data_IF_103540153238
#
_entry.id   IF_103540153238
#
_cell.length_a   1.000
_cell.length_b   1.000
_cell.length_c   1.000
_cell.angle_alpha   90.00
_cell.angle_beta   90.00
_cell.angle_gamma   90.00
#
_symmetry.space_group_name_H-M   'P 1'
#
loop_
_entity.id
_entity.type
_entity.pdbx_description
1 polymer ?
#
# COMPACT_ATOMS: atom_id res chain seq x y z
N UNK A 1 -17.29 -26.40 27.63
CA UNK A 1 -17.32 -25.21 26.86
C UNK A 1 -17.38 -24.89 25.37
N UNK A 2 -18.68 -24.94 24.59
CA UNK A 2 -19.04 -24.77 23.41
C UNK A 2 -18.32 -23.69 22.71
N UNK A 3 -17.68 -23.92 21.93
CA UNK A 3 -16.77 -22.51 20.96
C UNK A 3 -17.86 -22.46 19.77
N UNK A 4 -18.69 -21.29 20.02
CA UNK A 4 -19.75 -20.90 18.91
C UNK A 4 -18.82 -20.79 18.10
N UNK A 5 -18.38 -20.81 16.84
CA UNK A 5 -17.74 -20.74 15.42
C UNK A 5 -18.87 -19.38 15.35
N UNK A 6 -17.70 -17.82 15.53
CA UNK A 6 -18.62 -17.17 14.49
C UNK A 6 -18.09 -17.09 13.42
N UNK A 7 -19.38 -17.91 12.54
CA UNK A 7 -19.52 -17.65 11.05
C UNK A 7 -18.90 -16.34 10.32
N UNK A 8 -17.86 -16.27 10.08
CA UNK A 8 -17.62 -14.79 9.22
C UNK A 8 -18.54 -14.67 8.17
N UNK A 9 -19.70 -13.94 8.10
CA UNK A 9 -20.61 -13.92 7.17
C UNK A 9 -19.77 -13.10 6.01
N UNK A 10 -19.94 -13.84 4.97
CA UNK A 10 -19.55 -13.65 3.67
C UNK A 10 -20.00 -12.56 3.36
N UNK A 11 -19.91 -11.84 2.69
CA UNK A 11 -20.26 -10.50 1.75
C UNK A 11 -20.74 -11.21 1.00
N UNK A 12 -22.38 -10.66 0.44
CA UNK A 12 -23.11 -11.23 -0.11
C UNK A 12 -23.61 -9.84 -1.00
N UNK A 13 -22.19 -10.40 -2.45
CA UNK A 13 -21.78 -9.04 -2.80
C UNK A 13 -21.88 -10.32 -4.33
N UNK A 14 -23.29 -11.34 -4.46
CA UNK A 14 -23.20 -11.48 -5.66
C UNK A 14 -23.82 -10.84 -6.81
N UNK A 15 -22.28 -10.64 -7.84
CA UNK A 15 -23.17 -10.40 -8.87
C UNK A 15 -24.14 -11.17 -9.65
N UNK A 16 -25.18 -10.37 -10.27
CA UNK A 16 -26.28 -10.95 -10.93
C UNK A 16 -25.34 -11.84 -11.23
N UNK A 17 -26.41 -13.12 -11.89
CA UNK A 17 -25.39 -14.11 -13.37
C UNK A 17 -26.60 -13.86 -14.18
N UNK A 18 -27.40 -12.96 -13.99
CA UNK A 18 -28.42 -12.27 -14.59
C UNK A 18 -28.24 -11.01 -15.88
N UNK A 19 -27.64 -11.31 -17.26
CA UNK A 19 -27.55 -10.53 -18.04
C UNK A 19 -28.68 -9.17 -17.77
N UNK A 20 -28.25 -8.72 -16.43
CA UNK A 20 -29.18 -7.18 -16.68
C UNK A 20 -28.56 -6.49 -16.75
N UNK A 21 -28.51 -5.54 -17.70
CA UNK A 21 -27.32 -4.23 -18.44
C UNK A 21 -27.60 -3.65 -17.19
N UNK A 22 -26.25 -3.31 -16.87
CA UNK A 22 -25.74 -2.30 -15.79
C UNK A 22 -26.64 -1.16 -16.17
N UNK A 23 -27.97 -0.43 -15.98
CA UNK A 23 -27.96 0.75 -15.90
C UNK A 23 -27.31 1.82 -15.79
N UNK A 24 -26.17 2.06 -16.40
CA UNK A 24 -24.83 2.82 -16.30
C UNK A 24 -25.86 4.78 -15.80
N UNK A 25 -25.73 4.57 -14.64
CA UNK A 25 -26.17 6.14 -14.44
C UNK A 25 -24.78 6.76 -14.66
N UNK A 26 -25.46 7.48 -15.99
CA UNK A 26 -24.47 8.35 -16.53
C UNK A 26 -23.31 9.39 -15.97
N UNK A 27 -24.71 10.19 -14.90
CA UNK A 27 -24.25 11.32 -14.57
C UNK A 27 -22.98 10.99 -13.48
N UNK A 28 -23.29 9.59 -12.68
CA UNK A 28 -22.43 9.18 -11.44
C UNK A 28 -20.85 8.99 -12.13
N UNK A 29 -20.92 8.31 -13.22
CA UNK A 29 -19.71 7.79 -14.30
C UNK A 29 -19.09 8.98 -14.39
N UNK A 30 -19.64 10.28 -14.83
CA UNK A 30 -18.98 11.36 -15.26
C UNK A 30 -18.34 12.27 -14.66
N UNK A 31 -19.51 12.13 -13.16
CA UNK A 31 -19.00 12.51 -11.66
C UNK A 31 -17.11 12.04 -11.63
N UNK A 32 -17.57 11.32 -11.72
CA UNK A 32 -16.16 10.15 -11.06
C UNK A 32 -15.11 10.32 -12.41
N UNK A 33 -15.50 10.46 -13.66
CA UNK A 33 -14.16 10.37 -14.48
C UNK A 33 -13.48 11.79 -14.08
N UNK A 34 -14.66 13.14 -14.19
CA UNK A 34 -14.23 14.38 -13.84
C UNK A 34 -12.99 14.51 -12.59
N UNK A 35 -13.55 13.71 -11.33
CA UNK A 35 -13.01 13.72 -10.28
C UNK A 35 -11.70 13.60 -10.45
N UNK A 36 -11.39 11.87 -10.95
CA UNK A 36 -10.10 10.91 -11.07
C UNK A 36 -9.40 11.75 -12.10
N UNK A 37 -9.79 12.95 -12.79
CA UNK A 37 -8.72 13.79 -13.80
C UNK A 37 -8.45 14.79 -13.24
N UNK A 38 -9.53 15.89 -12.32
CA UNK A 38 -8.62 16.48 -11.23
C UNK A 38 -7.70 16.36 -10.25
N UNK A 39 -8.11 14.49 -9.64
CA UNK A 39 -6.82 14.67 -8.97
C UNK A 39 -5.79 13.75 -9.40
N UNK A 40 -5.67 13.69 -10.63
CA UNK A 40 -4.39 13.55 -11.43
C UNK A 40 -3.96 14.66 -11.83
N UNK A 41 -4.84 15.55 -12.63
CA UNK A 41 -3.74 17.04 -12.81
C UNK A 41 -3.43 17.53 -11.37
N UNK A 42 -4.07 18.00 -9.88
CA UNK A 42 -3.78 18.42 -9.25
C UNK A 42 -2.04 17.74 -8.76
N UNK A 43 -1.84 16.16 -8.88
CA UNK A 43 -0.70 15.60 -8.46
C UNK A 43 0.44 16.39 -9.67
N UNK A 44 -0.09 17.21 -10.83
CA UNK A 44 0.97 17.10 -12.09
C UNK A 44 1.66 18.35 -11.40
N UNK A 45 1.79 19.24 -10.40
CA UNK A 45 2.78 19.94 -9.65
C UNK A 45 4.01 19.34 -8.96
N UNK A 46 3.40 17.90 -8.37
CA UNK A 46 4.22 17.03 -7.58
C UNK A 46 5.11 15.80 -8.65
N UNK A 47 4.66 15.68 -10.14
CA UNK A 47 5.42 14.73 -10.50
C UNK A 47 6.99 15.23 -11.32
N UNK A 48 6.78 16.53 -11.41
CA UNK A 48 8.03 17.06 -11.91
C UNK A 48 9.49 16.21 -10.96
N UNK A 49 9.16 16.83 -9.70
CA UNK A 49 10.15 16.85 -8.18
C UNK A 49 9.97 15.11 -8.02
N UNK A 50 9.20 14.31 -8.08
CA UNK A 50 9.28 13.06 -8.70
C UNK A 50 10.13 12.32 -9.27
N UNK A 51 10.13 13.04 -10.57
CA UNK A 51 10.97 13.11 -11.60
C UNK A 51 12.09 13.05 -11.81
N UNK A 52 12.46 13.72 -10.94
CA UNK A 52 13.95 14.58 -10.76
C UNK A 52 14.61 13.26 -9.59
N UNK A 53 13.79 13.09 -8.55
CA UNK A 53 13.84 12.06 -7.66
C UNK A 53 14.73 10.63 -8.17
N UNK A 54 13.61 10.35 -8.95
CA UNK A 54 13.87 9.21 -9.76
C UNK A 54 15.20 9.15 -10.80
N UNK A 55 15.14 10.05 -11.29
CA UNK A 55 16.24 10.21 -11.92
C UNK A 55 17.74 10.39 -11.50
N UNK A 56 17.31 10.93 -10.45
CA UNK A 56 18.68 11.10 -9.80
C UNK A 56 19.14 10.15 -8.39
N UNK A 57 18.13 9.57 -7.88
CA UNK A 57 18.35 9.20 -6.54
C UNK A 57 17.64 7.57 -6.67
N UNK A 58 16.34 6.81 -7.07
CA UNK A 58 16.08 6.24 -7.69
C UNK A 58 15.82 5.94 -9.00
N UNK A 59 16.31 5.62 -9.77
CA UNK A 59 16.22 5.25 -11.21
C UNK A 59 15.15 4.07 -11.60
N UNK A 60 15.13 2.91 -10.50
CA UNK A 60 14.21 2.09 -10.77
C UNK A 60 12.63 2.11 -9.85
N UNK A 61 12.36 3.15 -9.74
CA UNK A 61 11.50 3.28 -8.85
C UNK A 61 10.71 4.68 -9.25
N UNK A 62 9.23 3.94 -9.78
CA UNK A 62 8.06 5.05 -9.68
C UNK A 62 7.57 4.88 -11.29
N UNK A 63 6.10 4.97 -11.31
CA UNK A 63 5.72 4.85 -13.10
C UNK A 63 5.01 6.20 -13.67
N UNK A 64 5.77 7.30 -13.68
CA UNK A 64 5.34 8.06 -14.00
C UNK A 64 4.66 8.90 -15.78
N UNK A 65 5.71 8.20 -16.58
CA UNK A 65 5.24 8.01 -17.83
C UNK A 65 4.91 6.91 -18.41
N UNK A 66 3.36 6.34 -18.88
CA UNK A 66 2.48 5.09 -18.76
C UNK A 66 2.81 4.76 -20.32
N UNK A 67 3.29 5.91 -21.17
CA UNK A 67 3.65 5.67 -22.89
C UNK A 67 4.58 4.88 -23.46
N UNK A 68 5.86 5.57 -22.73
CA UNK A 68 6.45 5.27 -22.62
C UNK A 68 8.03 3.85 -22.21
N UNK A 69 6.68 4.24 -21.04
CA UNK A 69 7.30 2.83 -20.32
C UNK A 69 6.82 1.45 -21.12
N UNK A 70 5.42 1.64 -21.69
CA UNK A 70 4.59 0.65 -22.23
C UNK A 70 5.18 0.02 -23.13
N UNK A 71 5.59 0.90 -24.11
CA UNK A 71 6.49 1.05 -25.57
C UNK A 71 7.57 0.24 -25.73
N UNK A 72 8.95 0.29 -24.02
CA UNK A 72 10.24 0.09 -24.15
C UNK A 72 9.89 0.04 -22.51
N UNK A 73 9.63 -1.31 -22.05
CA UNK A 73 9.75 -1.69 -20.77
C UNK A 73 11.57 -1.75 -20.04
N UNK A 74 12.46 -2.25 -21.65
CA UNK A 74 13.81 -2.22 -21.21
C UNK A 74 14.63 -1.09 -20.84
N UNK A 75 13.64 0.12 -21.02
CA UNK A 75 14.33 1.36 -21.07
C UNK A 75 15.47 1.67 -20.37
N UNK A 76 16.75 1.86 -20.55
CA UNK A 76 17.48 2.38 -19.61
C UNK A 76 17.15 3.65 -19.01
N UNK A 77 17.12 3.80 -17.57
CA UNK A 77 16.07 5.01 -16.40
C UNK A 77 17.51 5.39 -15.44
N UNK A 78 18.95 4.91 -15.96
CA UNK A 78 20.02 5.32 -15.46
C UNK A 78 20.74 6.39 -15.66
N UNK A 79 20.33 7.21 -17.33
CA UNK A 79 21.07 7.62 -18.08
C UNK A 79 22.17 8.49 -17.54
N UNK A 80 21.08 9.29 -16.28
CA UNK A 80 21.38 10.92 -15.54
C UNK A 80 22.39 10.36 -14.06
N UNK A 81 22.65 9.08 -14.22
CA UNK A 81 23.44 8.91 -13.11
C UNK A 81 24.41 8.65 -13.32
N UNK A 82 25.60 9.72 -12.69
CA UNK A 82 27.23 9.82 -13.00
C UNK A 82 27.42 8.71 -11.83
N UNK A 83 26.97 8.57 -10.53
CA UNK A 83 27.62 7.67 -9.43
C UNK A 83 26.30 7.27 -8.61
N UNK A 84 26.69 5.76 -8.19
CA UNK A 84 25.37 5.52 -7.49
C UNK A 84 25.42 5.85 -5.88
N UNK A 85 26.38 7.02 -5.64
CA UNK A 85 26.20 7.56 -4.04
C UNK A 85 24.91 7.48 -3.57
N UNK A 86 23.99 8.39 -4.20
CA UNK A 86 22.73 8.82 -4.26
C UNK A 86 21.66 7.12 -3.82
N UNK A 87 21.67 6.70 -4.85
CA UNK A 87 21.20 5.22 -4.69
C UNK A 87 21.50 4.39 -3.42
N UNK A 88 22.90 4.45 -3.34
CA UNK A 88 22.98 3.56 -1.93
C UNK A 88 22.78 4.36 -0.78
N UNK A 89 22.54 5.60 -0.76
CA UNK A 89 22.61 6.29 0.74
C UNK A 89 20.79 6.18 0.85
N UNK A 90 20.00 5.81 -0.25
CA UNK A 90 18.37 5.90 -0.28
C UNK A 90 18.54 4.41 0.04
N UNK A 91 19.21 3.24 0.06
CA UNK A 91 19.44 1.91 0.54
C UNK A 91 19.40 2.07 2.26
N UNK A 92 20.61 2.57 2.36
CA UNK A 92 21.07 2.11 3.76
C UNK A 92 20.10 3.72 4.54
N UNK A 93 19.55 4.31 4.28
CA UNK A 93 18.71 4.77 4.97
C UNK A 93 17.33 3.90 5.52
N UNK A 94 16.96 3.40 4.05
CA UNK A 94 15.76 2.56 4.32
C UNK A 94 15.68 1.44 5.34
N UNK A 95 16.94 0.69 5.13
CA UNK A 95 17.46 -0.15 6.12
C UNK A 95 17.29 0.50 7.26
N UNK A 96 18.39 1.30 7.83
CA UNK A 96 18.18 2.50 8.97
C UNK A 96 17.01 2.71 9.76
N UNK A 97 15.94 3.10 8.83
CA UNK A 97 14.56 3.10 9.46
C UNK A 97 13.81 1.67 9.74
N UNK A 98 14.27 0.68 9.26
CA UNK A 98 13.50 -0.78 9.37
C UNK A 98 14.24 -1.02 10.57
N UNK A 99 15.37 -1.03 10.62
CA UNK A 99 15.93 -1.03 11.99
C UNK A 99 15.75 -0.58 13.10
N UNK A 100 15.11 0.33 13.21
CA UNK A 100 14.21 1.28 14.41
C UNK A 100 13.49 1.29 14.65
N UNK A 101 12.87 1.31 13.39
CA UNK A 101 11.01 1.14 13.69
C UNK A 101 10.62 -0.31 13.80
N UNK A 102 10.65 -1.15 12.50
CA UNK A 102 10.02 -2.49 12.05
C UNK A 102 11.06 -3.42 11.97
N UNK A 103 12.23 -3.53 13.43
CA UNK A 103 13.07 -4.71 12.68
C UNK A 103 12.41 -6.01 13.28
N UNK A 104 12.58 -7.00 12.06
CA UNK A 104 12.26 -8.30 12.11
C UNK A 104 12.94 -9.30 13.31
N UNK A 105 13.72 -9.07 13.77
CA UNK A 105 14.56 -9.68 14.95
C UNK A 105 14.19 -9.67 16.36
N UNK A 106 13.28 -8.27 16.38
CA UNK A 106 12.69 -8.07 17.87
C UNK A 106 11.68 -7.53 18.02
N UNK A 107 10.54 -7.08 18.77
CA UNK A 107 9.59 -7.07 19.30
C UNK A 107 9.46 -5.60 18.88
N UNK A 108 8.77 -4.90 18.03
CA UNK A 108 8.33 -3.62 17.42
C UNK A 108 7.53 -2.91 18.05
N UNK A 109 6.41 -3.87 18.48
CA UNK A 109 5.09 -3.20 18.78
C UNK A 109 4.17 -3.94 19.78
N UNK A 110 3.34 -3.44 21.23
CA UNK A 110 2.84 -4.03 22.24
C UNK A 110 1.49 -3.66 21.98
N UNK A 111 0.49 -4.65 22.20
CA UNK A 111 -0.65 -4.06 22.83
C UNK A 111 -0.79 -3.88 23.81
N UNK A 112 -2.02 -2.96 24.25
CA UNK A 112 -2.67 -2.53 25.59
C UNK A 112 -3.94 -2.22 25.21
N UNK A 113 -4.42 -2.31 26.77
CA UNK A 113 -6.17 -1.58 26.29
C UNK A 113 -6.34 -0.42 26.66
N UNK A 114 -6.88 0.22 26.33
CA UNK A 114 -7.67 1.59 25.83
C UNK A 114 -7.81 1.91 27.40
N UNK A 115 -8.33 1.25 28.65
CA UNK A 115 -8.41 1.64 29.70
C UNK A 115 -7.43 1.17 30.53
N UNK A 116 -6.33 1.75 31.44
CA UNK A 116 -5.38 1.78 32.13
C UNK A 116 -5.23 0.71 32.86
N UNK A 117 -6.78 0.51 33.89
CA UNK A 117 -6.83 -0.29 34.73
C UNK A 117 -6.49 -1.94 34.19
N UNK A 118 -6.93 -2.24 33.04
CA UNK A 118 -6.80 -3.64 32.99
C UNK A 118 -5.09 -3.86 32.20
N UNK A 119 -4.56 -2.59 31.91
CA UNK A 119 -2.93 -3.18 32.06
C UNK A 119 -2.30 -3.70 33.17
N UNK A 120 -2.94 -3.18 34.12
CA UNK A 120 -2.61 -3.76 35.67
C UNK A 120 -2.95 -5.53 35.89
N UNK A 121 -3.97 -5.69 35.13
CA UNK A 121 -4.48 -7.12 34.98
C UNK A 121 -3.73 -8.10 34.41
N UNK A 122 -3.01 -9.10 35.50
CA UNK A 122 -2.04 -9.50 34.99
C UNK A 122 -2.56 -11.00 33.97
N UNK A 123 -4.03 -11.54 33.92
CA UNK A 123 -4.85 -12.43 33.32
C UNK A 123 -5.31 -11.79 32.01
N UNK A 124 -5.63 -10.05 32.10
CA UNK A 124 -5.65 -9.46 30.62
C UNK A 124 -4.87 -9.39 29.90
N UNK A 125 -3.67 -8.85 30.62
CA UNK A 125 -2.32 -9.05 30.08
C UNK A 125 -1.80 -9.96 29.32
N UNK A 126 -2.13 -11.35 30.10
CA UNK A 126 -1.57 -12.58 29.10
C UNK A 126 -2.55 -12.82 27.56
N UNK A 127 -3.51 -12.42 27.91
CA UNK A 127 -4.54 -12.22 26.44
C UNK A 127 -3.89 -11.65 25.51
N UNK A 128 -3.46 -10.44 26.03
CA UNK A 128 -2.99 -9.40 25.08
C UNK A 128 -1.61 -9.96 24.33
N UNK A 129 -0.78 -10.74 25.40
CA UNK A 129 0.74 -10.83 25.02
C UNK A 129 0.29 -12.38 23.96
N UNK A 130 -0.44 -12.92 24.21
CA UNK A 130 -0.72 -14.41 22.96
C UNK A 130 -1.30 -14.11 21.75
N UNK A 131 -2.13 -12.64 21.73
CA UNK A 131 -2.58 -11.95 20.58
C UNK A 131 -1.35 -11.41 19.75
N UNK A 132 -0.86 -10.67 20.81
CA UNK A 132 0.66 -10.10 20.11
C UNK A 132 1.67 -10.89 19.53
N UNK A 133 1.92 -12.09 20.35
CA UNK A 133 2.52 -13.67 19.48
C UNK A 133 1.80 -13.98 18.09
N UNK A 134 0.92 -14.40 17.97
CA UNK A 134 0.03 -14.46 16.68
C UNK A 134 -0.15 -13.57 15.58
N UNK A 135 -0.07 -12.41 16.13
CA UNK A 135 0.04 -11.09 14.99
C UNK A 135 1.91 -10.96 14.74
N UNK A 136 2.15 -11.41 15.72
CA UNK A 136 3.99 -11.45 14.99
C UNK A 136 4.30 -12.50 14.12
N UNK A 137 3.45 -13.27 14.64
CA UNK A 137 3.72 -14.81 13.42
C UNK A 137 3.03 -14.30 12.09
N UNK A 138 2.32 -13.79 12.09
CA UNK A 138 1.35 -13.96 10.89
C UNK A 138 2.16 -12.86 10.26
N UNK A 139 2.80 -11.46 10.70
CA UNK A 139 3.64 -10.58 10.15
C UNK A 139 4.98 -11.60 9.44
N UNK A 140 5.27 -12.23 10.15
CA UNK A 140 6.71 -13.47 9.93
C UNK A 140 6.79 -13.79 9.21
N UNK A 141 5.45 -14.47 8.65
CA UNK A 141 4.68 -15.52 7.78
C UNK A 141 4.64 -14.87 6.17
N UNK A 142 4.42 -13.68 6.59
CA UNK A 142 3.95 -12.65 5.41
C UNK A 142 4.48 -12.32 4.81
N UNK A 143 4.25 -11.33 3.64
CA UNK A 143 5.57 -10.31 3.11
C UNK A 143 5.17 -9.30 3.48
N UNK A 144 5.56 -8.90 4.58
CA UNK A 144 5.26 -7.64 5.58
C UNK A 144 6.74 -7.10 5.32
N UNK A 145 7.44 -7.67 5.17
CA UNK A 145 9.04 -7.20 5.98
C UNK A 145 9.44 -6.71 4.76
N UNK A 146 9.16 -7.39 3.15
CA UNK A 146 9.83 -7.15 2.56
C UNK A 146 9.07 -5.94 1.90
N UNK A 147 7.65 -5.68 1.93
CA UNK A 147 6.89 -4.44 1.57
C UNK A 147 6.56 -3.57 2.20
N UNK A 148 7.22 -3.39 3.74
CA UNK A 148 7.60 -2.01 4.31
C UNK A 148 8.79 -1.72 4.25
N UNK A 149 10.13 -2.89 3.97
CA UNK A 149 11.27 -1.62 3.40
C UNK A 149 10.70 -1.17 1.87
N UNK A 150 10.46 -1.89 0.99
CA UNK A 150 9.61 -1.58 -0.04
C UNK A 150 9.15 0.77 -0.02
N UNK A 151 8.11 0.42 1.42
CA UNK A 151 7.57 1.65 1.72
C UNK A 151 9.03 2.68 1.93
N UNK A 152 9.95 1.90 3.14
CA UNK A 152 11.10 3.62 3.39
C UNK A 152 12.05 3.60 2.48
N UNK A 153 12.06 2.62 1.39
CA UNK A 153 12.95 2.74 0.19
C UNK A 153 11.81 4.30 -0.84
N UNK A 154 11.10 4.28 -0.40
CA UNK A 154 10.15 5.01 -1.47
C UNK A 154 9.35 6.50 -0.66
N UNK A 155 10.32 6.50 0.67
CA UNK A 155 10.09 7.61 1.36
C UNK A 155 10.56 8.78 1.01
N UNK A 156 11.26 8.77 -0.10
CA UNK A 156 12.03 10.29 -0.37
C UNK A 156 11.23 10.84 -1.62
N UNK A 157 10.12 10.07 -1.73
CA UNK A 157 8.86 10.52 -3.10
C UNK A 157 7.47 11.30 -1.63
N UNK A 158 7.86 11.26 -0.41
CA UNK A 158 6.91 11.57 0.72
C UNK A 158 5.81 11.09 0.91
N UNK A 159 5.53 9.80 0.13
CA UNK A 159 3.81 9.02 -0.08
C UNK A 159 4.69 7.39 -0.57
N UNK A 160 3.93 6.50 0.48
CA UNK A 160 4.06 5.44 -0.11
C UNK A 160 2.60 4.43 0.36
N UNK A 161 1.79 4.33 0.18
CA UNK A 161 0.50 3.68 -0.06
C UNK A 161 0.72 2.18 0.23
N UNK A 162 0.46 1.62 1.66
CA UNK A 162 0.26 0.12 1.05
C UNK A 162 -0.96 -0.70 1.55
N UNK A 163 -1.31 -1.78 0.56
CA UNK A 163 -2.78 -2.18 1.08
C UNK A 163 -2.56 -3.24 1.29
N UNK A 164 -3.78 -3.77 2.41
CA UNK A 164 -3.56 -5.15 3.04
C UNK A 164 -4.63 -6.34 2.31
N UNK A 165 -4.30 -6.99 1.90
CA UNK A 165 -5.50 -7.94 1.45
C UNK A 165 -5.62 -9.36 2.11
N UNK A 166 -6.50 -10.35 2.66
CA UNK A 166 -6.47 -11.57 2.84
C UNK A 166 -5.80 -12.36 2.10
N UNK A 167 -5.64 -13.18 2.26
CA UNK A 167 -4.81 -14.42 1.76
C UNK A 167 -4.49 -16.02 2.36
N UNK A 168 -5.54 -16.80 1.84
CA UNK A 168 -5.60 -18.13 2.01
C UNK A 168 -4.38 -18.83 2.44
N UNK A 169 -3.39 -18.69 1.95
CA UNK A 169 -2.60 -19.63 3.00
C UNK A 169 -1.31 -18.86 3.81
N UNK A 170 -0.98 -17.33 3.13
CA UNK A 170 -0.52 -17.36 4.91
C UNK A 170 -1.07 -15.70 5.71
N UNK A 171 -2.79 -15.91 5.31
CA UNK A 171 -3.66 -15.33 6.14
C UNK A 171 -3.63 -13.40 5.48
N UNK A 172 -2.49 -13.19 5.59
CA UNK A 172 -2.45 -11.81 5.08
C UNK A 172 -1.44 -11.58 3.95
N UNK A 173 -1.70 -10.77 3.19
CA UNK A 173 -0.68 -9.80 1.94
C UNK A 173 -0.69 -8.82 1.88
N UNK A 174 0.98 -7.96 1.94
CA UNK A 174 0.57 -6.45 1.77
C UNK A 174 1.01 -6.19 0.43
N UNK A 175 0.95 -5.17 0.02
CA UNK A 175 1.18 -4.53 -1.55
C UNK A 175 1.27 -3.04 -1.58
N UNK A 176 2.71 -3.01 -1.33
CA UNK A 176 2.95 -1.35 -1.77
C UNK A 176 2.49 -0.89 -3.16
N UNK A 177 2.29 0.75 -3.07
CA UNK A 177 2.09 1.27 -4.41
C UNK A 177 2.93 2.34 -4.79
N UNK A 178 3.63 1.57 -6.02
CA UNK A 178 4.54 2.68 -6.29
C UNK A 178 4.10 3.87 -6.59
N UNK A 179 4.94 4.99 -6.47
CA UNK A 179 4.83 6.51 -6.54
C UNK A 179 4.80 6.51 -8.21
N UNK A 180 3.48 7.39 -8.58
CA UNK A 180 3.22 7.44 -10.00
C UNK A 180 1.96 6.96 -10.32
N UNK A 181 1.22 5.78 -10.09
CA UNK A 181 0.17 4.97 -10.08
C UNK A 181 -0.78 4.92 -9.52
N UNK A 182 -1.05 5.85 -8.55
CA UNK A 182 -1.85 6.61 -7.50
C UNK A 182 -2.00 8.03 -7.05
N UNK A 183 -2.90 8.41 -7.21
CA UNK A 183 -3.53 9.88 -6.59
C UNK A 183 -4.63 9.65 -5.44
N UNK A 184 -3.98 10.88 -4.46
CA UNK A 184 -4.66 11.04 -3.44
C UNK A 184 -5.53 12.33 -3.38
N UNK A 185 -6.60 12.31 -2.50
CA UNK A 185 -6.93 13.61 -2.40
C UNK A 185 -7.41 13.65 -1.19
N UNK A 186 -6.54 14.21 -0.07
CA UNK A 186 -6.84 14.85 1.23
C UNK A 186 -7.88 16.36 1.71
N UNK A 187 -8.57 16.16 2.75
CA UNK A 187 -9.91 17.81 3.08
C UNK A 187 -9.05 18.24 3.74
N UNK A 188 -9.01 19.01 3.74
CA UNK A 188 -8.72 20.91 4.79
C UNK A 188 -8.02 20.47 6.07
N UNK A 189 -8.06 19.21 6.40
CA UNK A 189 -7.40 18.80 7.91
C UNK A 189 -6.04 17.70 7.68
N UNK A 190 -6.01 17.54 6.20
CA UNK A 190 -5.07 16.38 5.92
C UNK A 190 -5.00 14.98 5.79
N UNK A 191 -6.51 15.03 5.84
CA UNK A 191 -7.15 13.36 6.06
C UNK A 191 -7.52 12.88 4.34
N UNK A 192 -6.77 12.05 4.34
CA UNK A 192 -7.22 11.50 2.93
C UNK A 192 -8.45 10.92 2.75
N UNK A 193 -9.24 11.73 2.11
CA UNK A 193 -10.82 11.14 1.89
C UNK A 193 -11.44 10.34 0.68
N UNK A 194 -9.66 10.59 -0.33
CA UNK A 194 -10.37 9.81 -1.76
C UNK A 194 -8.78 9.06 -2.33
N UNK A 195 -9.01 7.89 -2.67
CA UNK A 195 -7.87 7.36 -3.11
C UNK A 195 -8.31 6.65 -4.07
N UNK A 196 -7.26 7.19 -5.63
CA UNK A 196 -7.51 6.59 -6.73
C UNK A 196 -6.01 5.61 -7.31
N UNK A 197 -6.14 4.48 -7.54
CA UNK A 197 -4.96 4.00 -8.50
C UNK A 197 -5.53 3.57 -10.11
N UNK A 198 -4.66 3.53 -10.85
CA UNK A 198 -4.56 3.56 -12.08
C UNK A 198 -3.63 2.30 -12.41
N UNK A 199 -3.84 1.11 -12.71
CA UNK A 199 -3.13 -0.04 -13.05
C UNK A 199 -3.97 -0.53 -14.58
N UNK A 200 -3.18 -1.23 -15.40
CA UNK A 200 -3.49 -2.33 -16.26
C UNK A 200 -4.08 -3.67 -16.13
N UNK A 201 -5.17 -4.32 -16.42
CA UNK A 201 -5.49 -5.63 -16.58
C UNK A 201 -5.80 -5.98 -17.73
N UNK A 202 -5.30 -6.97 -17.72
CA UNK A 202 -5.93 -8.40 -18.97
C UNK A 202 -7.54 -8.56 -18.91
N UNK A 203 -8.20 -8.65 -20.24
CA UNK A 203 -9.47 -9.70 -19.86
C UNK A 203 -9.74 -10.47 -19.24
N UNK A 204 -8.54 -11.70 -19.20
CA UNK A 204 -8.70 -12.63 -18.16
C UNK A 204 -8.85 -12.70 -16.65
N UNK A 205 -7.90 -11.44 -16.56
CA UNK A 205 -7.91 -11.25 -14.72
C UNK A 205 -9.24 -10.27 -14.86
N UNK A 206 -10.18 -9.47 -15.97
CA UNK A 206 -11.39 -8.84 -15.49
C UNK A 206 -12.47 -9.97 -14.90
N UNK A 207 -12.55 -11.33 -15.89
CA UNK A 207 -13.07 -12.23 -15.76
C UNK A 207 -13.24 -12.56 -14.67
N UNK A 208 -11.93 -12.91 -13.93
CA UNK A 208 -11.88 -13.98 -12.84
C UNK A 208 -12.70 -12.76 -11.73
#
# INVERSE_FOLDING_TARGET
>A
MNFQTIAASKPQGTLPSDGVPLKKNLPDRQRLVRKLKSMYEDRRDWEDRWKEIRDYQLPFVGEFDNTADKTNPARRRDLKIVHGVAWRAAQVFAAGVMSGLTPPSRQWFRFAYRRPELNTNVEAMKVLDTRQEIVSSVLAKSNFYNSIHTVYLELPFGQCPMAIFYDAENGVRFQTMTIGTYALEADGFGKVTTFARKYDMTLQQLAD
#
